data_IF_024120638134
#
_entry.id   IF_024120638134
#
_cell.length_a   1.000
_cell.length_b   1.000
_cell.length_c   1.000
_cell.angle_alpha   90.00
_cell.angle_beta   90.00
_cell.angle_gamma   90.00
#
_symmetry.space_group_name_H-M   'P 1'
#
loop_
_entity.id
_entity.type
_entity.pdbx_description
1 polymer ?
#
# COMPACT_ATOMS: atom_id res chain seq x y z
N UNK A 1 25.46 -0.58 -8.86
CA UNK A 1 25.56 -0.49 -7.86
C UNK A 1 26.39 0.69 -7.11
N UNK A 2 28.27 1.12 -8.01
CA UNK A 2 28.71 2.25 -7.51
C UNK A 2 29.03 2.84 -8.78
N UNK A 3 28.35 2.66 -9.99
CA UNK A 3 28.90 3.26 -11.41
C UNK A 3 30.39 3.39 -11.66
N UNK A 4 30.76 2.13 -11.76
CA UNK A 4 32.19 1.61 -11.94
C UNK A 4 32.20 1.05 -12.94
N UNK A 5 33.51 1.23 -13.69
CA UNK A 5 33.67 0.52 -15.32
C UNK A 5 33.11 1.13 -16.13
N UNK A 6 31.99 0.36 -17.14
CA UNK A 6 31.66 0.84 -17.96
C UNK A 6 30.99 2.15 -18.26
N UNK A 7 29.97 2.19 -16.70
CA UNK A 7 29.19 3.04 -16.17
C UNK A 7 30.21 4.69 -16.18
N UNK A 8 31.13 3.84 -15.37
CA UNK A 8 32.23 5.35 -15.03
C UNK A 8 33.13 6.14 -16.46
N UNK A 9 33.46 5.34 -17.08
CA UNK A 9 33.71 5.58 -18.53
C UNK A 9 32.68 6.32 -19.75
N UNK A 10 31.50 6.14 -19.33
CA UNK A 10 30.62 6.58 -20.05
C UNK A 10 30.57 7.99 -19.53
N UNK A 11 30.39 8.22 -18.45
CA UNK A 11 30.31 9.69 -18.08
C UNK A 11 31.63 10.55 -18.11
N UNK A 12 32.37 9.87 -17.95
CA UNK A 12 33.76 10.67 -18.70
C UNK A 12 33.95 11.35 -20.11
N UNK A 13 33.44 9.81 -21.06
CA UNK A 13 33.12 10.39 -22.30
C UNK A 13 32.20 11.31 -22.28
N UNK A 14 30.61 11.14 -22.32
CA UNK A 14 29.80 12.84 -21.79
C UNK A 14 30.42 13.99 -21.01
N UNK A 15 31.29 14.14 -20.80
CA UNK A 15 32.04 15.10 -20.08
C UNK A 15 32.98 15.72 -21.16
N UNK A 16 33.98 14.95 -21.34
CA UNK A 16 35.07 14.85 -22.40
C UNK A 16 34.28 15.94 -23.76
N UNK A 17 32.87 15.00 -24.19
CA UNK A 17 32.02 15.83 -25.65
C UNK A 17 31.64 17.04 -25.34
N UNK A 18 31.51 17.19 -23.82
CA UNK A 18 31.07 18.63 -23.92
C UNK A 18 29.45 19.13 -24.13
N UNK A 19 28.82 18.19 -24.69
CA UNK A 19 27.41 18.21 -24.90
C UNK A 19 26.44 18.58 -24.04
N UNK A 20 26.89 17.57 -22.81
CA UNK A 20 25.73 17.59 -21.84
C UNK A 20 26.74 18.48 -20.55
N UNK A 21 26.02 19.86 -19.92
CA UNK A 21 26.62 20.21 -18.88
C UNK A 21 26.57 19.12 -17.61
N UNK A 22 27.29 20.01 -16.88
CA UNK A 22 28.12 19.20 -15.82
C UNK A 22 27.11 18.68 -14.38
N UNK A 23 26.09 19.54 -14.86
CA UNK A 23 24.57 19.18 -13.35
C UNK A 23 23.98 18.75 -14.04
N UNK A 24 23.97 18.08 -15.39
CA UNK A 24 22.99 17.32 -15.74
C UNK A 24 23.78 15.98 -15.39
N UNK A 25 25.36 15.84 -15.78
CA UNK A 25 25.75 15.07 -15.78
C UNK A 25 25.73 14.16 -13.68
N UNK A 26 25.83 15.34 -12.99
CA UNK A 26 25.92 14.89 -11.73
C UNK A 26 24.45 14.70 -11.04
N UNK A 27 23.46 15.31 -11.95
CA UNK A 27 21.85 14.42 -11.74
C UNK A 27 21.79 13.22 -12.06
N UNK A 28 22.03 12.77 -13.67
CA UNK A 28 22.31 11.29 -13.57
C UNK A 28 23.32 10.16 -12.87
N UNK A 29 24.08 10.83 -12.22
CA UNK A 29 24.86 10.19 -11.72
C UNK A 29 24.25 9.67 -10.19
N UNK A 30 23.51 10.52 -9.41
CA UNK A 30 22.29 10.73 -8.17
C UNK A 30 21.66 9.88 -8.67
N UNK A 31 20.68 9.82 -9.55
CA UNK A 31 19.55 9.45 -9.94
C UNK A 31 19.81 7.70 -10.33
N UNK A 32 21.24 7.33 -10.81
CA UNK A 32 21.77 5.77 -10.91
C UNK A 32 21.91 5.22 -9.70
N UNK A 33 22.81 6.14 -8.41
CA UNK A 33 22.94 5.49 -7.77
C UNK A 33 22.13 5.59 -6.60
N UNK A 34 20.68 6.09 -6.76
CA UNK A 34 19.82 5.85 -5.87
C UNK A 34 18.68 4.79 -6.54
N UNK A 35 18.86 4.78 -7.91
CA UNK A 35 18.23 3.33 -8.29
C UNK A 35 19.01 2.13 -8.54
N UNK A 36 20.36 2.12 -8.38
CA UNK A 36 21.37 0.81 -8.23
C UNK A 36 21.48 0.41 -6.91
N UNK A 37 21.19 1.48 -5.80
CA UNK A 37 20.82 1.39 -4.75
C UNK A 37 19.44 0.56 -4.09
N UNK A 38 18.77 0.49 -5.01
CA UNK A 38 17.53 -0.56 -4.62
C UNK A 38 18.06 -1.60 -4.79
N UNK A 39 17.92 -2.63 -3.55
CA UNK A 39 18.00 -4.59 -3.89
C UNK A 39 16.64 -4.52 -4.69
N UNK A 40 17.26 -5.28 -5.67
CA UNK A 40 16.31 -6.67 -5.88
C UNK A 40 16.57 -7.88 -5.54
N UNK A 41 15.64 -8.69 -5.62
CA UNK A 41 15.59 -10.50 -5.49
C UNK A 41 16.71 -11.06 -6.70
N UNK A 42 17.55 -11.40 -5.92
CA UNK A 42 18.46 -12.09 -6.64
C UNK A 42 18.05 -13.55 -6.73
N UNK A 43 17.86 -13.80 -8.03
CA UNK A 43 17.62 -15.31 -8.69
C UNK A 43 19.03 -16.10 -8.34
N UNK A 44 19.02 -17.55 -7.67
CA UNK A 44 20.26 -18.24 -8.17
C UNK A 44 20.86 -18.60 -9.06
N UNK A 45 22.10 -18.15 -9.39
CA UNK A 45 22.41 -18.07 -11.00
C UNK A 45 22.91 -19.88 -11.43
N UNK A 46 23.11 -20.15 -10.26
CA UNK A 46 23.97 -21.47 -10.19
C UNK A 46 22.89 -22.52 -9.71
N UNK A 47 22.01 -22.47 -9.19
CA UNK A 47 20.98 -23.45 -8.83
C UNK A 47 19.67 -23.50 -9.53
N UNK A 48 19.33 -22.51 -10.94
CA UNK A 48 18.38 -22.37 -11.93
C UNK A 48 16.99 -21.96 -10.96
N UNK A 49 16.77 -22.60 -9.94
CA UNK A 49 14.99 -22.83 -8.96
C UNK A 49 15.21 -21.56 -8.86
N UNK A 50 14.33 -20.30 -9.61
CA UNK A 50 13.72 -19.47 -9.60
C UNK A 50 12.58 -19.25 -8.17
N UNK A 51 11.98 -21.14 -7.68
CA UNK A 51 10.50 -20.88 -7.26
C UNK A 51 10.89 -19.71 -5.79
N UNK A 52 11.80 -20.20 -5.27
CA UNK A 52 11.52 -19.31 -3.70
C UNK A 52 11.51 -17.86 -4.36
N UNK A 53 12.59 -16.83 -5.17
CA UNK A 53 11.96 -15.65 -5.91
C UNK A 53 10.50 -15.40 -6.27
N UNK A 54 10.10 -15.89 -7.47
CA UNK A 54 8.77 -16.30 -7.59
C UNK A 54 7.77 -16.60 -6.89
N UNK A 55 7.94 -17.02 -5.38
CA UNK A 55 6.99 -17.03 -4.42
C UNK A 55 6.67 -16.22 -3.69
N UNK A 56 8.39 -15.76 -3.37
CA UNK A 56 8.55 -13.92 -2.60
C UNK A 56 7.60 -13.11 -3.80
N UNK A 57 7.68 -12.92 -4.45
CA UNK A 57 6.90 -12.07 -5.83
C UNK A 57 5.74 -12.25 -5.71
N UNK A 58 5.12 -13.81 -5.59
CA UNK A 58 3.52 -13.95 -5.91
C UNK A 58 2.85 -13.28 -4.35
N UNK A 59 3.95 -13.53 -3.06
CA UNK A 59 3.20 -12.97 -2.20
C UNK A 59 2.85 -11.83 -1.86
N UNK A 60 4.30 -11.02 -2.55
CA UNK A 60 4.23 -9.54 -2.22
C UNK A 60 2.94 -8.52 -3.36
N UNK A 61 2.47 -9.22 -4.60
CA UNK A 61 1.90 -8.83 -5.57
C UNK A 61 0.15 -9.42 -4.53
N UNK A 62 0.43 -10.24 -3.82
CA UNK A 62 -0.57 -10.91 -3.54
C UNK A 62 -1.74 -10.47 -2.19
N UNK A 63 -0.35 -9.95 -1.77
CA UNK A 63 -0.39 -8.62 -0.38
C UNK A 63 -0.70 -7.68 -1.13
N UNK A 64 -0.58 -6.81 -1.84
CA UNK A 64 -0.64 -5.18 -2.78
C UNK A 64 -2.08 -5.52 -3.10
N UNK A 65 -2.50 -6.68 -3.64
CA UNK A 65 -3.71 -6.90 -4.71
C UNK A 65 -4.77 -7.14 -3.22
N UNK A 66 -4.42 -7.90 -2.45
CA UNK A 66 -5.36 -8.07 -1.11
C UNK A 66 -5.71 -5.94 -0.66
N UNK A 67 -4.85 -5.87 -0.34
CA UNK A 67 -4.99 -3.90 -0.25
C UNK A 67 -4.96 -2.99 -1.60
N UNK A 68 -5.25 -3.09 -2.19
CA UNK A 68 -6.23 -2.68 -3.25
C UNK A 68 -6.98 -1.07 -2.77
N UNK A 69 -6.84 -0.39 -2.89
CA UNK A 69 -7.83 0.92 -2.20
C UNK A 69 -8.41 1.15 -2.38
N UNK A 70 -9.53 1.21 -1.21
CA UNK A 70 -10.69 1.80 -2.26
C UNK A 70 -11.13 3.00 -2.74
N UNK A 71 -11.83 3.17 -3.63
CA UNK A 71 -11.80 4.01 -4.79
C UNK A 71 -12.47 5.20 -3.56
N UNK A 72 -11.62 6.13 -3.16
CA UNK A 72 -11.90 8.03 -2.40
C UNK A 72 -11.55 9.09 -3.48
N UNK A 73 -12.16 9.86 -3.68
CA UNK A 73 -12.27 10.97 -4.33
C UNK A 73 -11.08 12.15 -3.67
N UNK A 74 -10.27 11.61 -5.06
CA UNK A 74 -8.50 12.61 -5.05
C UNK A 74 -8.56 14.01 -4.38
N UNK A 75 -9.86 14.70 -4.28
CA UNK A 75 -9.46 16.03 -3.89
C UNK A 75 -10.58 16.90 -2.59
N UNK A 76 -10.36 16.16 -1.41
CA UNK A 76 -10.93 16.21 -0.39
C UNK A 76 -10.07 16.97 0.13
N UNK A 77 -9.94 18.57 0.41
CA UNK A 77 -9.14 19.09 1.27
C UNK A 77 -9.25 18.81 2.38
N UNK A 78 -8.55 18.89 3.66
CA UNK A 78 -8.45 18.28 4.88
C UNK A 78 -8.80 16.99 5.14
N UNK A 79 -8.54 15.79 4.41
CA UNK A 79 -8.78 14.80 4.57
C UNK A 79 -7.75 13.94 5.65
N UNK A 80 -6.52 14.27 4.70
CA UNK A 80 -5.40 13.85 5.63
C UNK A 80 -5.36 14.10 7.05
N UNK A 81 -5.40 15.09 7.23
CA UNK A 81 -5.35 15.91 8.26
C UNK A 81 -6.69 14.87 9.40
N UNK A 82 -7.81 15.12 8.87
CA UNK A 82 -8.89 14.24 9.86
C UNK A 82 -8.31 12.91 9.66
N UNK A 83 -7.75 11.88 8.84
CA UNK A 83 -7.56 10.61 9.17
C UNK A 83 -6.49 11.08 9.76
N UNK A 84 -4.72 11.55 10.11
CA UNK A 84 -4.11 11.60 11.04
C UNK A 84 -4.62 11.73 12.52
N UNK A 85 -5.69 12.02 12.68
CA UNK A 85 -5.83 12.87 13.74
C UNK A 85 -7.13 11.68 14.28
N UNK A 86 -7.48 10.72 13.80
CA UNK A 86 -8.08 9.55 13.77
C UNK A 86 -7.45 8.66 13.52
N UNK A 87 -6.49 8.00 13.05
CA UNK A 87 -4.95 7.30 13.53
C UNK A 87 -4.60 7.57 14.70
N UNK A 88 -4.59 8.67 15.38
CA UNK A 88 -3.69 8.86 16.70
C UNK A 88 -5.00 8.34 17.78
N UNK A 89 -6.24 8.68 17.89
CA UNK A 89 -7.36 8.07 18.87
C UNK A 89 -7.22 7.07 18.63
N UNK A 90 -7.30 6.15 17.33
CA UNK A 90 -7.38 4.38 17.67
C UNK A 90 -5.79 4.16 17.94
N UNK A 91 -4.83 4.24 18.25
CA UNK A 91 -3.40 3.68 18.34
C UNK A 91 -3.75 2.41 18.05
N UNK A 92 -2.87 2.62 17.33
CA UNK A 92 -3.46 0.97 15.99
C UNK A 92 -2.61 0.26 16.40
N UNK A 93 -1.42 -0.01 17.18
CA UNK A 93 -0.50 -0.69 17.93
C UNK A 93 -0.88 -1.29 19.47
N UNK A 94 -1.96 -1.11 19.80
CA UNK A 94 -2.55 -1.95 20.91
C UNK A 94 -3.51 -2.94 20.27
N UNK A 95 -3.36 -4.04 20.71
CA UNK A 95 -4.47 -5.29 20.47
C UNK A 95 -5.47 -4.98 21.08
N UNK A 96 -5.97 -3.96 21.73
CA UNK A 96 -7.33 -3.74 22.19
C UNK A 96 -8.64 -3.74 20.89
N UNK A 97 -9.85 -4.03 20.90
CA UNK A 97 -10.87 -3.91 20.07
C UNK A 97 -11.60 -2.67 20.46
N UNK A 98 -11.39 -1.84 19.61
CA UNK A 98 -11.60 -0.64 19.00
C UNK A 98 -13.18 -0.34 18.77
N UNK A 99 -13.72 0.43 18.53
CA UNK A 99 -15.31 0.81 17.69
C UNK A 99 -14.97 2.49 17.37
N UNK A 100 -14.88 2.94 16.28
CA UNK A 100 -15.11 4.35 15.80
C UNK A 100 -16.70 4.66 15.21
N UNK A 101 -17.41 5.62 15.70
CA UNK A 101 -18.27 5.48 15.22
C UNK A 101 -18.56 7.32 14.57
N UNK A 102 -18.51 7.16 12.92
CA UNK A 102 -18.47 8.40 12.25
C UNK A 102 -19.97 8.76 12.43
N UNK A 103 -20.51 10.20 13.36
CA UNK A 103 -22.17 10.24 12.84
C UNK A 103 -22.13 12.21 12.04
N UNK A 104 -22.72 12.73 11.63
CA UNK A 104 -23.64 13.93 11.70
C UNK A 104 -24.59 13.86 9.93
N UNK A 105 -24.76 15.05 9.39
CA UNK A 105 -25.47 15.25 8.24
C UNK A 105 -25.28 14.59 7.36
N UNK A 106 -26.07 13.84 6.80
CA UNK A 106 -26.44 13.62 5.09
C UNK A 106 -25.12 14.63 4.32
N UNK A 107 -24.66 13.44 3.28
CA UNK A 107 -23.60 14.38 2.12
C UNK A 107 -22.14 15.11 2.80
N UNK A 108 -21.76 14.78 4.23
CA UNK A 108 -20.85 15.58 4.81
C UNK A 108 -19.78 14.89 4.51
N UNK A 109 -19.43 13.50 3.64
CA UNK A 109 -18.52 12.51 3.57
C UNK A 109 -18.03 11.49 4.56
N UNK A 110 -18.80 11.24 5.41
CA UNK A 110 -18.65 10.21 6.51
C UNK A 110 -18.22 8.88 6.16
N UNK A 111 -18.73 8.39 4.94
CA UNK A 111 -18.37 6.85 4.72
C UNK A 111 -17.30 7.58 3.68
N UNK A 112 -16.77 8.25 2.88
CA UNK A 112 -15.39 9.16 2.28
C UNK A 112 -14.40 8.99 3.26
N UNK A 113 -14.59 9.32 4.40
CA UNK A 113 -13.87 9.39 5.49
C UNK A 113 -13.30 7.97 6.13
N UNK A 114 -14.23 7.75 6.42
CA UNK A 114 -14.31 5.59 6.38
C UNK A 114 -13.59 5.04 5.64
N UNK A 115 -13.46 4.94 4.23
CA UNK A 115 -12.87 4.58 2.61
C UNK A 115 -11.80 4.84 3.06
N UNK A 116 -11.53 6.00 3.39
CA UNK A 116 -9.73 6.62 3.29
C UNK A 116 -9.02 5.92 4.13
N UNK A 117 -9.51 6.12 5.73
CA UNK A 117 -8.48 5.44 7.13
C UNK A 117 -9.13 4.13 6.76
N UNK A 118 -9.79 3.43 6.32
CA UNK A 118 -9.29 1.60 6.09
C UNK A 118 -8.15 1.77 5.10
N UNK A 119 -8.24 2.54 4.04
CA UNK A 119 -7.11 2.43 3.04
C UNK A 119 -5.73 2.68 3.85
N UNK A 120 -5.61 3.37 5.31
CA UNK A 120 -4.20 3.39 5.80
C UNK A 120 -4.14 2.78 6.71
N UNK A 121 -5.35 2.13 7.43
CA UNK A 121 -5.22 1.54 8.48
C UNK A 121 -5.37 0.14 7.52
N UNK A 122 -5.32 -0.26 6.02
CA UNK A 122 -5.48 -1.55 5.93
C UNK A 122 -4.14 -2.44 5.40
N UNK A 123 -3.21 -1.92 5.74
CA UNK A 123 -1.51 -2.89 5.79
C UNK A 123 -1.24 -3.02 7.40
N UNK A 124 -2.05 -2.58 8.27
CA UNK A 124 -1.76 -2.77 9.62
C UNK A 124 -2.30 -4.05 10.16
N UNK A 125 -3.33 -4.55 9.55
CA UNK A 125 -4.14 -5.89 9.70
C UNK A 125 -4.02 -7.29 8.96
N UNK A 126 -3.37 -8.39 9.57
CA UNK A 126 -3.34 -9.79 8.70
C UNK A 126 -4.87 -10.08 7.95
N UNK A 127 -6.25 -9.86 8.87
CA UNK A 127 -7.10 -10.48 8.43
C UNK A 127 -8.01 -9.04 8.70
N UNK A 128 -9.23 -8.61 7.39
CA UNK A 128 -9.56 -7.73 7.46
C UNK A 128 -10.87 -7.51 6.58
N UNK A 129 -11.98 -6.80 6.65
CA UNK A 129 -13.20 -7.17 5.95
C UNK A 129 -13.85 -5.51 6.14
N UNK A 130 -14.84 -5.39 4.80
CA UNK A 130 -15.31 -3.91 4.49
C UNK A 130 -16.90 -3.88 4.56
N UNK A 131 -17.36 -3.66 4.78
CA UNK A 131 -18.83 -4.15 4.95
C UNK A 131 -19.51 -2.58 3.92
N UNK A 132 -20.05 -2.38 2.72
CA UNK A 132 -20.10 -1.44 2.24
C UNK A 132 -21.68 -1.34 2.35
N UNK A 133 -22.26 -0.64 2.65
CA UNK A 133 -23.59 -0.34 2.64
C UNK A 133 -24.67 -1.15 2.85
N UNK A 134 -24.29 -1.28 4.36
CA UNK A 134 -25.30 -2.16 5.15
C UNK A 134 -26.25 -1.68 4.71
N UNK A 135 -27.42 -0.94 5.15
CA UNK A 135 -28.86 -1.26 5.23
C UNK A 135 -29.00 -1.58 3.55
N UNK A 136 -28.41 -1.71 2.66
CA UNK A 136 -28.88 -2.49 1.67
C UNK A 136 -28.63 -3.26 1.54
N UNK A 137 -27.00 -4.46 2.24
CA UNK A 137 -26.89 -5.70 2.04
C UNK A 137 -27.45 -6.71 3.30
N UNK A 138 -28.39 -5.59 4.22
CA UNK A 138 -29.14 -6.36 5.30
C UNK A 138 -30.48 -6.44 4.89
N UNK A 139 -30.79 -5.82 3.85
CA UNK A 139 -32.09 -6.15 3.60
C UNK A 139 -32.53 -7.34 3.31
N UNK A 140 -34.15 -8.12 4.04
CA UNK A 140 -34.59 -9.07 3.56
C UNK A 140 -34.44 -9.99 5.06
N UNK A 141 -35.61 -10.87 4.77
CA UNK A 141 -35.32 -12.04 5.97
C UNK A 141 -33.74 -12.57 6.16
N UNK A 142 -34.01 -12.62 7.43
CA UNK A 142 -31.99 -13.21 7.57
C UNK A 142 -31.14 -12.27 7.75
N UNK A 143 -31.06 -11.01 7.18
CA UNK A 143 -30.08 -10.23 6.37
C UNK A 143 -28.74 -9.88 7.37
N UNK A 144 -29.13 -9.21 8.40
CA UNK A 144 -28.19 -8.87 9.30
C UNK A 144 -27.57 -9.95 10.05
N UNK A 145 -27.91 -11.66 9.95
CA UNK A 145 -27.59 -12.60 10.37
C UNK A 145 -26.73 -12.89 8.98
N UNK A 146 -27.01 -13.08 8.12
CA UNK A 146 -26.47 -13.19 7.15
C UNK A 146 -25.37 -12.38 6.83
N UNK A 147 -25.23 -11.17 7.41
CA UNK A 147 -24.08 -10.49 7.60
C UNK A 147 -22.88 -10.60 8.28
N UNK A 148 -23.67 -11.03 9.39
CA UNK A 148 -22.76 -11.80 10.88
C UNK A 148 -21.57 -12.40 10.17
N UNK A 149 -22.28 -13.70 9.45
CA UNK A 149 -22.08 -15.10 9.02
C UNK A 149 -21.19 -14.80 8.21
N UNK A 150 -21.37 -13.91 7.01
CA UNK A 150 -19.95 -13.46 5.85
C UNK A 150 -18.59 -12.62 7.09
N UNK A 151 -19.29 -12.00 7.62
CA UNK A 151 -17.86 -11.28 8.25
C UNK A 151 -17.33 -12.27 9.50
N UNK A 152 -17.73 -13.29 10.06
CA UNK A 152 -16.84 -14.03 10.69
C UNK A 152 -16.73 -15.19 9.77
N UNK A 153 -17.23 -15.69 8.57
CA UNK A 153 -16.27 -16.63 7.52
C UNK A 153 -14.87 -16.01 7.42
N UNK A 154 -14.85 -14.70 7.12
CA UNK A 154 -13.90 -13.90 6.36
C UNK A 154 -12.93 -13.70 7.70
N UNK A 155 -13.12 -13.75 9.14
CA UNK A 155 -12.39 -13.55 10.07
C UNK A 155 -11.79 -14.98 10.40
N UNK A 156 -12.06 -16.15 10.08
CA UNK A 156 -12.26 -17.39 10.38
C UNK A 156 -10.89 -18.27 9.53
N UNK A 157 -11.18 -17.59 8.21
CA UNK A 157 -10.76 -17.95 7.38
C UNK A 157 -9.37 -17.31 7.32
N UNK A 158 -8.84 -16.62 8.12
CA UNK A 158 -7.24 -15.81 8.75
C UNK A 158 -6.74 -17.15 9.65
N UNK A 159 -6.00 -17.93 8.84
CA UNK A 159 -4.95 -18.74 9.67
C UNK A 159 -4.00 -18.11 10.79
N UNK A 160 -4.68 -18.48 11.39
CA UNK A 160 -4.21 -18.01 13.08
C UNK A 160 -2.67 -18.71 13.32
#
# INVERSE_FOLDING_TARGET
>A
RYQRGTFKEAFEDHRRKGRIGEDRIESWRRAMRKAGGISGWVADKENRDDQPVIQIIVKLILDLLANSPMAVAPLIVGLDFRIQQLLQQLDVKSNEVKVLGLYGMGGIGKTTLAKALYNRLVAHFKVRYFVPDIRETSKGDHGLINLQNKFLEVLSSGRW
#
